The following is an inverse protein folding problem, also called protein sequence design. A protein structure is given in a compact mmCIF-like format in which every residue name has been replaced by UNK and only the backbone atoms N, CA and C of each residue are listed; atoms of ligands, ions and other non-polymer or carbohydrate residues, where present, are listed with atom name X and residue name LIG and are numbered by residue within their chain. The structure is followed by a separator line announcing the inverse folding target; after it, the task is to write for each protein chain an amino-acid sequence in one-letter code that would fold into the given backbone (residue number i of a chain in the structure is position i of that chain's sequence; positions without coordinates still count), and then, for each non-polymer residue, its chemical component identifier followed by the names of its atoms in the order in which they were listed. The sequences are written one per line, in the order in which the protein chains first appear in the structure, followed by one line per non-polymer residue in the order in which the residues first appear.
data_IF_240293211565
#
_entry.id   IF_240293211565
#
_cell.length_a   1.000
_cell.length_b   1.000
_cell.length_c   1.000
_cell.angle_alpha   90.00
_cell.angle_beta   90.00
_cell.angle_gamma   90.00
#
_symmetry.space_group_name_H-M   'P 1'
#
loop_
_entity.id
_entity.type
_entity.pdbx_description
1 polymer ?
#
# COMPACT_ATOMS: atom_id res chain seq x y z
N UNK A 1 -11.50 -36.91 -3.02
CA UNK A 1 -13.07 -36.48 -3.69
C UNK A 1 -13.01 -34.70 -4.31
N UNK A 2 -13.39 -34.56 -4.79
CA UNK A 2 -13.82 -33.16 -5.19
C UNK A 2 -14.75 -32.70 -4.81
N UNK A 3 -15.41 -32.09 -3.68
CA UNK A 3 -16.72 -31.70 -3.41
C UNK A 3 -17.21 -30.51 -4.63
N UNK A 4 -18.32 -31.06 -5.52
CA UNK A 4 -19.22 -30.46 -6.40
C UNK A 4 -20.09 -29.68 -5.08
N UNK A 5 -19.39 -27.84 -5.49
CA UNK A 5 -19.75 -26.97 -5.26
C UNK A 5 -21.19 -26.20 -5.39
N UNK A 6 -21.74 -26.77 -6.70
CA UNK A 6 -23.36 -26.73 -6.43
C UNK A 6 -24.08 -28.00 -6.15
N UNK A 7 -24.89 -27.38 -4.98
CA UNK A 7 -26.03 -28.20 -4.40
C UNK A 7 -27.04 -28.78 -5.22
N UNK A 8 -27.50 -27.82 -6.17
CA UNK A 8 -28.67 -28.26 -7.18
C UNK A 8 -28.75 -28.76 -7.94
N UNK A 9 -27.38 -29.05 -8.57
CA UNK A 9 -26.35 -29.72 -9.98
C UNK A 9 -26.63 -31.30 -9.39
N UNK A 10 -26.06 -31.13 -7.84
CA UNK A 10 -25.38 -32.75 -7.32
C UNK A 10 -27.20 -33.01 -7.25
N UNK A 11 -27.72 -32.65 -7.00
CA UNK A 11 -29.98 -32.33 -6.12
C UNK A 11 -30.10 -33.35 -7.55
N UNK A 12 -29.97 -32.76 -8.77
CA UNK A 12 -30.82 -32.81 -10.64
C UNK A 12 -29.57 -34.44 -10.45
N UNK A 13 -28.78 -34.54 -10.44
CA UNK A 13 -28.38 -35.56 -10.81
C UNK A 13 -28.64 -36.72 -9.69
N UNK A 14 -28.67 -36.90 -8.48
CA UNK A 14 -28.99 -37.83 -7.64
C UNK A 14 -30.31 -38.27 -8.32
N UNK A 15 -31.65 -36.75 -8.56
CA UNK A 15 -32.51 -37.32 -9.14
C UNK A 15 -32.81 -38.21 -10.26
N UNK A 16 -32.30 -37.50 -11.33
CA UNK A 16 -32.07 -38.69 -12.49
C UNK A 16 -31.68 -40.03 -12.39
N UNK A 17 -30.33 -40.41 -11.58
CA UNK A 17 -30.37 -41.52 -11.17
C UNK A 17 -31.76 -42.49 -11.08
N UNK A 18 -32.43 -42.07 -9.73
CA UNK A 18 -33.78 -42.40 -9.23
C UNK A 18 -34.98 -42.56 -10.17
N UNK A 19 -34.95 -41.28 -11.30
CA UNK A 19 -36.45 -40.43 -11.97
C UNK A 19 -37.16 -42.02 -12.41
N UNK A 20 -36.19 -43.32 -13.30
CA UNK A 20 -37.20 -44.13 -13.65
C UNK A 20 -37.41 -45.05 -12.79
N UNK A 21 -37.36 -45.11 -11.26
CA UNK A 21 -38.25 -45.86 -10.47
C UNK A 21 -39.31 -44.76 -9.81
N UNK A 22 -39.01 -43.55 -9.91
CA UNK A 22 -40.46 -42.37 -9.31
C UNK A 22 -40.90 -42.44 -10.80
N UNK A 23 -41.19 -42.41 -11.24
CA UNK A 23 -41.76 -41.81 -13.15
C UNK A 23 -42.65 -43.61 -13.33
N UNK A 24 -42.25 -44.91 -12.76
CA UNK A 24 -42.34 -46.35 -13.58
C UNK A 24 -42.04 -46.46 -14.40
N UNK A 25 -41.07 -46.11 -14.53
CA UNK A 25 -40.43 -46.10 -15.93
C UNK A 25 -39.51 -47.50 -16.16
N UNK A 26 -39.02 -48.04 -15.24
CA UNK A 26 -38.17 -48.97 -14.71
C UNK A 26 -38.34 -50.33 -15.35
N UNK A 27 -37.68 -50.68 -15.70
CA UNK A 27 -37.50 -52.39 -16.65
C UNK A 27 -36.88 -53.42 -15.92
N UNK A 28 -36.08 -52.86 -14.80
CA UNK A 28 -35.35 -53.58 -14.06
C UNK A 28 -36.85 -54.60 -12.91
N UNK A 29 -36.30 -56.07 -12.53
CA UNK A 29 -36.98 -56.94 -11.89
C UNK A 29 -37.62 -56.82 -10.79
N UNK A 30 -36.55 -56.08 -10.05
CA UNK A 30 -36.90 -55.44 -8.54
C UNK A 30 -35.77 -54.37 -8.49
N UNK A 31 -36.36 -53.54 -7.36
CA UNK A 31 -35.70 -52.28 -7.04
C UNK A 31 -34.57 -52.34 -6.78
N UNK A 32 -33.67 -53.46 -6.23
CA UNK A 32 -32.35 -53.99 -5.89
C UNK A 32 -31.41 -53.98 -6.93
N UNK A 33 -32.21 -54.70 -7.73
CA UNK A 33 -31.64 -55.06 -9.42
C UNK A 33 -30.97 -53.29 -10.08
N UNK A 34 -32.43 -52.64 -9.79
CA UNK A 34 -32.43 -51.41 -10.33
C UNK A 34 -30.81 -50.33 -9.51
N UNK A 35 -30.90 -50.65 -8.22
CA UNK A 35 -30.02 -49.82 -7.68
C UNK A 35 -28.52 -50.81 -7.68
N UNK A 36 -28.47 -51.90 -8.50
CA UNK A 36 -26.99 -51.95 -8.74
C UNK A 36 -27.00 -51.74 -10.08
N UNK A 37 -27.96 -52.12 -11.13
CA UNK A 37 -27.60 -51.04 -12.53
C UNK A 37 -27.29 -50.09 -12.29
N UNK A 38 -28.06 -48.93 -11.97
CA UNK A 38 -27.46 -47.59 -11.89
C UNK A 38 -25.84 -47.30 -10.83
N UNK A 39 -26.10 -47.93 -10.15
CA UNK A 39 -24.16 -47.80 -9.73
C UNK A 39 -23.04 -48.48 -10.40
N UNK A 40 -23.55 -48.97 -11.72
CA UNK A 40 -22.58 -49.79 -12.64
C UNK A 40 -22.26 -48.63 -13.90
N UNK A 41 -23.26 -47.40 -14.17
CA UNK A 41 -23.23 -46.88 -14.98
C UNK A 41 -22.27 -45.55 -14.90
N UNK A 42 -21.35 -45.06 -15.43
CA UNK A 42 -21.22 -43.74 -15.42
C UNK A 42 -22.42 -42.58 -15.38
N UNK A 43 -22.19 -41.69 -14.38
CA UNK A 43 -22.81 -40.82 -14.16
C UNK A 43 -21.75 -39.41 -13.96
N UNK A 44 -22.31 -37.92 -14.68
CA UNK A 44 -20.99 -36.80 -14.69
C UNK A 44 -21.91 -35.86 -14.59
N UNK A 45 -21.80 -34.95 -13.69
CA UNK A 45 -22.04 -33.25 -13.18
C UNK A 45 -21.95 -32.57 -14.76
N UNK A 46 -22.51 -31.38 -14.62
CA UNK A 46 -21.79 -30.44 -15.83
C UNK A 46 -20.36 -30.14 -15.93
N UNK A 47 -20.26 -30.20 -13.83
CA UNK A 47 -18.29 -29.46 -14.11
C UNK A 47 -17.47 -30.99 -14.92
N UNK A 48 -18.06 -31.80 -15.39
CA UNK A 48 -17.41 -32.93 -15.88
C UNK A 48 -17.00 -34.12 -14.73
N UNK A 49 -17.09 -33.85 -13.71
CA UNK A 49 -16.95 -34.68 -12.46
C UNK A 49 -17.78 -36.25 -12.56
N UNK A 50 -17.31 -37.05 -12.38
CA UNK A 50 -17.83 -38.59 -12.54
C UNK A 50 -18.20 -38.93 -11.05
N UNK A 51 -19.33 -39.02 -10.53
CA UNK A 51 -20.56 -39.69 -9.50
C UNK A 51 -20.27 -40.95 -9.48
N UNK A 52 -19.45 -41.45 -8.58
CA UNK A 52 -19.29 -43.12 -8.02
C UNK A 52 -19.98 -43.89 -7.30
N UNK A 53 -21.03 -43.95 -6.84
CA UNK A 53 -21.99 -44.83 -5.41
C UNK A 53 -21.98 -45.97 -5.72
N UNK A 54 -22.65 -46.16 -4.58
CA UNK A 54 -22.80 -47.72 -3.72
C UNK A 54 -24.46 -48.00 -4.04
N UNK A 55 -25.19 -49.24 -4.83
CA UNK A 55 -26.11 -49.19 -5.07
C UNK A 55 -27.48 -49.31 -3.66
N UNK A 56 -26.63 -49.30 -2.45
CA UNK A 56 -27.48 -48.99 -0.75
C UNK A 56 -27.46 -47.27 -0.87
N UNK A 57 -26.58 -46.49 -1.69
CA UNK A 57 -26.43 -44.86 -1.84
C UNK A 57 -27.47 -44.43 -3.28
N UNK A 58 -27.60 -45.49 -3.66
CA UNK A 58 -28.89 -44.96 -4.58
C UNK A 58 -29.98 -44.91 -4.26
N UNK A 59 -30.28 -46.59 -3.14
CA UNK A 59 -31.64 -46.37 -2.67
C UNK A 59 -31.70 -45.55 -1.75
N UNK A 60 -31.26 -45.38 -0.55
CA UNK A 60 -31.07 -43.97 0.09
C UNK A 60 -31.47 -42.47 -0.44
N UNK A 61 -30.99 -42.50 -1.69
CA UNK A 61 -31.13 -41.68 -2.89
C UNK A 61 -33.05 -41.43 -2.95
N UNK A 62 -33.51 -42.75 -3.21
CA UNK A 62 -34.87 -42.36 -3.35
C UNK A 62 -35.74 -42.71 -2.59
N UNK A 63 -35.49 -43.39 -1.04
CA UNK A 63 -36.02 -43.15 -0.16
C UNK A 63 -35.99 -41.70 0.31
N UNK A 64 -35.22 -40.72 0.58
CA UNK A 64 -34.64 -39.34 0.95
C UNK A 64 -35.66 -39.05 -0.26
N UNK A 65 -35.50 -38.76 -1.36
CA UNK A 65 -36.76 -38.27 -2.37
C UNK A 65 -38.07 -38.35 -1.94
N UNK A 66 -38.87 -39.66 -1.57
CA UNK A 66 -40.28 -40.07 -1.22
C UNK A 66 -39.98 -39.41 -0.08
N UNK A 67 -39.50 -38.79 0.79
CA UNK A 67 -39.53 -38.15 2.05
C UNK A 67 -39.63 -36.77 1.73
N UNK A 68 -38.88 -36.05 1.13
CA UNK A 68 -38.62 -34.46 1.22
C UNK A 68 -38.86 -34.27 -0.35
N UNK A 69 -39.28 -34.85 -0.95
CA UNK A 69 -39.02 -34.69 -2.58
C UNK A 69 -37.14 -34.27 -3.06
N UNK A 70 -37.04 -33.20 -3.69
CA UNK A 70 -35.74 -33.07 -3.91
C UNK A 70 -34.94 -32.11 -3.21
N UNK A 71 -35.43 -31.69 -2.19
CA UNK A 71 -34.82 -31.31 -1.02
C UNK A 71 -34.20 -32.21 -0.24
N UNK A 72 -34.66 -33.58 -0.42
CA UNK A 72 -34.28 -34.58 0.40
C UNK A 72 -32.78 -35.02 -0.41
N UNK A 73 -33.04 -34.85 -1.56
CA UNK A 73 -31.14 -35.10 -2.91
C UNK A 73 -29.98 -34.41 -2.39
N UNK A 74 -30.30 -32.32 -2.28
CA UNK A 74 -29.93 -31.55 -1.38
C UNK A 74 -28.51 -32.41 -0.41
N UNK A 75 -27.63 -31.48 -0.25
CA UNK A 75 -26.44 -31.62 0.65
C UNK A 75 -27.25 -31.22 1.65
N UNK A 76 -27.22 -31.86 2.66
CA UNK A 76 -27.74 -31.45 4.25
C UNK A 76 -26.68 -30.74 4.42
N UNK A 77 -26.76 -29.53 5.03
CA UNK A 77 -25.91 -28.76 5.57
C UNK A 77 -25.86 -29.05 7.04
N UNK A 78 -24.50 -29.83 7.62
CA UNK A 78 -24.63 -29.93 8.76
C UNK A 78 -24.96 -29.53 9.90
N UNK A 79 -26.23 -29.82 10.80
CA UNK A 79 -26.51 -28.61 11.76
C UNK A 79 -25.48 -28.40 12.80
N UNK A 80 -24.37 -28.29 13.00
CA UNK A 80 -23.04 -28.21 13.99
C UNK A 80 -22.22 -27.28 13.28
N UNK A 81 -22.48 -27.14 12.04
CA UNK A 81 -21.57 -25.97 11.03
C UNK A 81 -21.88 -24.32 11.52
N UNK A 82 -20.30 -24.26 12.44
CA UNK A 82 -20.32 -22.61 12.91
C UNK A 82 -20.73 -23.10 14.71
N UNK A 83 -21.26 -24.33 14.93
CA UNK A 83 -21.29 -24.41 16.63
C UNK A 83 -19.62 -25.00 16.81
N UNK A 84 -19.03 -24.11 17.72
CA UNK A 84 -17.63 -24.56 18.77
C UNK A 84 -18.85 -25.52 19.92
N UNK A 85 -18.37 -26.49 20.00
CA UNK A 85 -18.49 -27.21 21.33
C UNK A 85 -17.69 -27.52 22.50
N UNK A 86 -16.63 -26.66 22.08
CA UNK A 86 -15.05 -27.02 22.96
C UNK A 86 -15.09 -25.60 23.89
N UNK A 87 -16.08 -24.45 22.91
CA UNK A 87 -15.50 -22.89 23.57
C UNK A 87 -16.99 -22.52 24.11
N UNK A 88 -17.23 -22.37 25.64
CA UNK A 88 -18.53 -21.94 26.13
C UNK A 88 -18.65 -20.50 25.63
N UNK A 89 -20.11 -20.23 25.79
CA UNK A 89 -20.56 -18.62 25.39
C UNK A 89 -19.70 -17.68 26.18
N UNK A 90 -19.54 -18.46 27.62
CA UNK A 90 -18.48 -17.06 28.48
C UNK A 90 -17.74 -17.02 27.55
N UNK A 91 -16.86 -17.61 27.35
CA UNK A 91 -15.86 -17.62 26.69
C UNK A 91 -15.59 -16.81 25.35
N UNK A 92 -16.51 -16.74 24.57
CA UNK A 92 -16.62 -15.82 23.56
C UNK A 92 -17.59 -14.98 23.75
N UNK A 93 -18.09 -14.70 25.04
CA UNK A 93 -17.98 -13.40 25.45
C UNK A 93 -17.04 -12.40 25.59
N UNK A 94 -16.09 -13.39 26.17
CA UNK A 94 -14.69 -12.54 26.75
C UNK A 94 -13.67 -12.46 25.39
N UNK A 95 -14.16 -13.61 24.62
CA UNK A 95 -13.14 -13.08 22.96
C UNK A 95 -13.84 -11.74 22.63
N UNK A 96 -14.85 -11.43 22.66
CA UNK A 96 -15.61 -10.09 21.89
C UNK A 96 -15.11 -8.90 23.13
N UNK A 97 -14.88 -9.12 23.87
CA UNK A 97 -14.68 -7.86 25.07
C UNK A 97 -13.01 -7.53 24.92
N UNK A 98 -12.43 -8.51 24.82
CA UNK A 98 -10.86 -8.76 24.17
C UNK A 98 -10.50 -7.72 22.87
N UNK A 99 -11.55 -8.49 21.82
CA UNK A 99 -11.82 -7.97 20.52
C UNK A 99 -11.51 -6.03 20.94
N UNK A 100 -12.95 -5.56 21.64
CA UNK A 100 -13.52 -4.39 21.28
C UNK A 100 -12.78 -3.62 21.89
N UNK A 101 -11.75 -4.11 23.09
CA UNK A 101 -10.69 -3.27 23.75
C UNK A 101 -9.56 -3.25 23.12
N UNK A 102 -8.96 -4.11 22.75
CA UNK A 102 -7.90 -4.46 21.43
C UNK A 102 -8.33 -5.04 20.06
N UNK A 103 -8.49 -3.86 19.12
CA UNK A 103 -8.92 -4.22 18.12
C UNK A 103 -7.43 -5.20 17.23
N UNK A 104 -6.67 -4.96 17.57
CA UNK A 104 -5.44 -5.44 16.83
C UNK A 104 -4.72 -6.99 18.18
N UNK A 105 -5.25 -7.11 18.76
CA UNK A 105 -5.07 -8.35 19.12
C UNK A 105 -4.62 -9.75 19.10
N UNK A 106 -3.89 -10.17 19.05
CA UNK A 106 -3.51 -11.69 18.30
C UNK A 106 -4.40 -12.43 18.71
N UNK A 107 -4.57 -13.30 17.83
CA UNK A 107 -5.42 -15.01 18.72
C UNK A 107 -4.40 -15.66 19.58
N UNK A 108 -3.27 -15.69 19.52
CA UNK A 108 -2.61 -16.42 20.47
C UNK A 108 -2.45 -15.97 21.96
N UNK A 109 -2.81 -14.35 21.74
CA UNK A 109 -2.46 -13.45 22.84
C UNK A 109 -3.86 -13.52 23.85
N UNK A 110 -5.01 -13.58 22.98
CA UNK A 110 -6.44 -14.00 23.09
C UNK A 110 -6.53 -15.45 23.81
N UNK A 111 -5.88 -16.50 23.11
CA UNK A 111 -5.63 -17.76 23.65
C UNK A 111 -5.58 -17.54 25.29
N UNK A 112 -3.71 -17.33 24.87
CA UNK A 112 -3.24 -16.94 26.78
C UNK A 112 -3.98 -16.51 27.59
N UNK A 113 -5.08 -15.46 26.88
CA UNK A 113 -5.55 -14.57 28.77
C UNK A 113 -7.08 -15.63 28.76
N UNK A 114 -7.58 -16.66 27.85
CA UNK A 114 -8.13 -17.49 28.05
C UNK A 114 -8.22 -18.60 28.85
N UNK A 115 -6.60 -18.95 28.89
CA UNK A 115 -6.11 -19.99 29.50
C UNK A 115 -6.24 -19.43 31.18
N UNK A 116 -5.44 -18.24 31.25
CA UNK A 116 -4.74 -17.57 32.52
C UNK A 116 -6.00 -16.89 33.18
N UNK A 117 -7.03 -16.86 32.60
CA UNK A 117 -8.55 -16.22 32.96
C UNK A 117 -9.41 -17.84 33.34
N UNK A 118 -9.12 -18.79 33.31
CA UNK A 118 -9.71 -20.18 33.36
C UNK A 118 -10.63 -20.65 32.53
N UNK A 119 -11.50 -19.46 31.17
CA UNK A 119 -12.24 -19.68 30.12
C UNK A 119 -11.93 -21.34 29.63
N UNK A 120 -10.80 -21.38 29.23
CA UNK A 120 -10.51 -22.31 28.74
C UNK A 120 -9.07 -23.26 29.04
N UNK A 121 -8.93 -24.90 29.24
CA UNK A 121 -7.63 -25.44 29.73
C UNK A 121 -6.81 -25.02 28.58
N UNK A 122 -5.57 -25.74 28.91
CA UNK A 122 -4.36 -25.68 27.97
C UNK A 122 -4.76 -26.53 26.60
N UNK A 123 -4.89 -27.73 27.04
CA UNK A 123 -5.49 -28.83 25.81
C UNK A 123 -7.20 -28.54 25.17
N UNK A 124 -7.34 -28.11 25.67
CA UNK A 124 -9.38 -28.25 25.83
C UNK A 124 -9.46 -27.45 24.25
N UNK A 125 -8.66 -26.32 23.49
CA UNK A 125 -9.71 -25.74 22.76
C UNK A 125 -7.74 -25.79 22.12
N UNK A 126 -7.81 -26.13 20.62
CA UNK A 126 -6.58 -25.65 19.73
C UNK A 126 -6.60 -24.35 19.35
N UNK A 127 -5.47 -23.72 18.95
CA UNK A 127 -4.95 -22.41 18.42
C UNK A 127 -6.11 -21.69 16.82
N UNK A 128 -6.13 -23.04 16.25
CA UNK A 128 -6.61 -23.06 15.02
C UNK A 128 -8.18 -22.72 14.99
N UNK A 129 -9.01 -23.17 16.13
CA UNK A 129 -9.79 -23.17 16.62
C UNK A 129 -10.02 -21.76 17.22
N UNK A 130 -9.53 -21.23 18.13
CA UNK A 130 -9.50 -19.76 18.71
C UNK A 130 -9.55 -18.61 17.43
N UNK A 131 -7.95 -19.23 16.75
CA UNK A 131 -8.18 -17.78 15.68
C UNK A 131 -9.04 -18.13 14.63
N UNK A 132 -9.59 -18.95 14.25
CA UNK A 132 -11.88 -19.03 13.01
C UNK A 132 -12.22 -18.19 14.13
N UNK A 133 -12.74 -18.51 15.01
CA UNK A 133 -13.28 -17.62 16.07
C UNK A 133 -13.15 -16.52 16.26
N UNK A 134 -12.14 -16.04 16.50
CA UNK A 134 -11.59 -14.59 16.41
C UNK A 134 -12.04 -13.77 15.33
N UNK A 135 -11.53 -14.26 13.97
CA UNK A 135 -12.00 -13.91 13.02
C UNK A 135 -13.58 -14.02 12.37
N UNK A 136 -14.51 -14.67 13.09
CA UNK A 136 -15.60 -15.32 12.82
C UNK A 136 -16.44 -13.62 13.77
N UNK A 137 -15.76 -13.45 14.65
CA UNK A 137 -16.51 -12.08 15.87
C UNK A 137 -15.82 -11.10 15.16
N UNK A 138 -14.94 -10.87 15.03
CA UNK A 138 -14.09 -9.76 13.89
C UNK A 138 -14.87 -9.22 13.12
N UNK A 139 -15.44 -10.26 12.01
CA UNK A 139 -16.21 -9.69 10.97
C UNK A 139 -17.43 -9.39 11.50
N UNK A 140 -18.40 -10.16 12.30
CA UNK A 140 -19.64 -9.87 13.26
C UNK A 140 -19.32 -8.16 13.58
N UNK A 141 -18.12 -8.15 13.73
CA UNK A 141 -18.27 -6.53 14.65
C UNK A 141 -17.94 -5.38 13.93
N UNK A 142 -17.44 -5.90 12.50
CA UNK A 142 -17.08 -5.10 11.74
C UNK A 142 -18.33 -4.58 11.37
N UNK A 143 -19.50 -5.79 10.46
CA UNK A 143 -20.83 -5.79 9.68
C UNK A 143 -21.63 -5.22 11.39
N UNK A 144 -21.76 -5.09 12.53
CA UNK A 144 -22.59 -4.51 13.23
C UNK A 144 -21.82 -2.85 13.96
N UNK A 145 -20.88 -2.74 13.72
CA UNK A 145 -19.59 -1.35 13.75
C UNK A 145 -19.62 -0.22 12.53
N UNK A 146 -20.34 -0.39 11.55
CA UNK A 146 -20.49 0.69 10.43
C UNK A 146 -20.41 0.45 9.06
N UNK A 147 -21.60 1.41 8.79
CA UNK A 147 -22.83 1.83 7.74
C UNK A 147 -21.34 2.67 7.47
N UNK A 148 -20.18 2.40 7.38
CA UNK A 148 -19.26 3.45 6.76
C UNK A 148 -19.06 2.82 5.13
N UNK A 149 -20.03 3.28 4.75
CA UNK A 149 -20.00 3.22 2.98
C UNK A 149 -18.39 3.47 2.38
N UNK A 150 -17.88 2.78 2.59
CA UNK A 150 -16.56 3.47 2.04
C UNK A 150 -16.61 3.49 0.00
N UNK A 151 -17.48 4.88 -0.12
CA UNK A 151 -17.34 4.52 -1.73
C UNK A 151 -15.99 5.03 -1.99
N UNK A 152 -15.78 3.77 -3.08
CA UNK A 152 -14.51 3.96 -4.06
C UNK A 152 -14.64 4.95 -5.02
N UNK A 153 -13.38 6.23 -4.71
CA UNK A 153 -13.66 7.58 -5.93
C UNK A 153 -12.12 7.18 -6.44
N UNK A 154 -12.71 7.71 -7.70
CA UNK A 154 -11.06 7.34 -8.28
C UNK A 154 -11.12 9.65 -9.19
N UNK A 155 -10.04 9.71 -9.11
CA UNK A 155 -9.64 10.81 -10.11
C UNK A 155 -10.11 10.68 -11.48
N UNK A 156 -11.01 11.86 -11.95
CA UNK A 156 -11.46 11.89 -13.36
C UNK A 156 -10.19 12.21 -14.47
N UNK A 157 -9.52 12.92 -13.80
CA UNK A 157 -8.49 13.75 -15.08
C UNK A 157 -7.44 13.34 -14.45
N UNK A 158 -6.22 13.15 -15.31
CA UNK A 158 -4.42 13.18 -14.52
C UNK A 158 -4.28 14.37 -14.02
N UNK A 159 -3.43 14.44 -13.32
CA UNK A 159 -3.14 15.48 -12.27
C UNK A 159 -4.14 16.04 -11.24
N UNK A 160 -5.79 15.45 -11.70
CA UNK A 160 -5.95 15.82 -10.47
C UNK A 160 -5.41 15.60 -9.00
N UNK A 161 -5.64 14.11 -8.76
CA UNK A 161 -4.77 14.24 -7.60
C UNK A 161 -3.35 12.94 -7.53
N UNK A 162 -2.81 13.40 -7.25
CA UNK A 162 -1.40 12.37 -6.74
C UNK A 162 -0.76 11.68 -5.72
N UNK A 163 -0.73 10.68 -5.40
CA UNK A 163 -0.50 9.86 -3.75
C UNK A 163 0.57 10.07 -3.44
N UNK A 164 1.11 9.97 -2.67
CA UNK A 164 2.78 9.82 -2.01
C UNK A 164 2.92 8.62 -1.00
N UNK A 165 4.00 7.86 -0.99
CA UNK A 165 4.12 7.30 0.55
C UNK A 165 5.51 6.97 0.03
N UNK A 166 6.22 6.73 1.28
CA UNK A 166 7.69 5.65 1.59
C UNK A 166 7.38 4.50 1.81
N UNK A 167 8.04 3.45 1.54
CA UNK A 167 8.24 2.13 1.24
C UNK A 167 9.86 1.55 1.50
N UNK A 168 9.73 0.61 2.47
CA UNK A 168 11.20 0.17 3.39
C UNK A 168 11.29 -1.15 2.75
N UNK A 169 12.78 -1.78 2.70
CA UNK A 169 13.10 -3.06 2.90
C UNK A 169 14.05 -2.98 1.72
N UNK A 170 14.42 -2.06 1.02
CA UNK A 170 15.69 -2.43 0.39
C UNK A 170 17.03 -1.97 1.24
N UNK A 171 18.08 -2.52 0.99
CA UNK A 171 19.21 -2.76 1.66
C UNK A 171 20.56 -2.53 0.80
N UNK A 172 21.65 -1.80 0.88
CA UNK A 172 22.94 -1.51 -0.13
C UNK A 172 23.92 -1.94 1.05
N UNK A 173 24.78 -2.44 0.08
CA UNK A 173 25.74 -3.67 1.28
C UNK A 173 27.00 -2.93 1.09
N UNK A 174 27.89 -2.49 2.22
CA UNK A 174 29.12 -1.90 1.81
C UNK A 174 30.26 -2.98 1.31
N UNK A 175 31.33 -2.33 0.96
CA UNK A 175 32.92 -2.91 0.77
C UNK A 175 32.94 -4.07 2.48
N UNK A 176 32.49 -2.96 3.51
CA UNK A 176 32.82 -3.62 5.10
C UNK A 176 31.50 -4.77 5.08
N UNK A 177 31.22 -5.15 4.69
CA UNK A 177 30.04 -6.33 5.04
C UNK A 177 28.60 -5.61 5.70
N UNK A 178 28.61 -4.28 5.79
CA UNK A 178 27.69 -4.01 6.51
C UNK A 178 26.45 -3.39 5.53
N UNK A 179 25.61 -3.42 5.91
CA UNK A 179 24.51 -3.24 4.94
C UNK A 179 23.92 -1.81 5.88
N UNK A 180 23.07 -0.76 5.01
CA UNK A 180 22.59 0.36 5.52
C UNK A 180 20.81 0.35 4.38
N UNK A 181 19.65 0.66 5.42
CA UNK A 181 18.32 0.23 4.80
C UNK A 181 18.50 1.94 3.60
N UNK A 182 17.56 1.63 2.78
CA UNK A 182 17.06 2.66 1.65
C UNK A 182 15.75 2.64 2.14
N UNK A 183 15.22 4.15 1.68
CA UNK A 183 13.68 4.26 1.38
C UNK A 183 13.64 4.60 0.25
N UNK A 184 12.42 4.14 -0.19
CA UNK A 184 11.81 4.62 -1.88
C UNK A 184 10.53 5.10 -1.30
N UNK A 185 10.31 6.82 -1.96
CA UNK A 185 9.70 7.15 -2.40
C UNK A 185 8.76 7.47 -3.25
N UNK A 186 7.84 6.95 -3.84
CA UNK A 186 7.03 6.58 -4.65
C UNK A 186 5.67 7.84 -5.27
N UNK A 187 5.83 8.29 -6.08
CA UNK A 187 4.19 9.27 -6.06
C UNK A 187 3.79 8.70 -7.68
N UNK A 188 2.48 8.37 -7.35
CA UNK A 188 1.24 7.80 -8.37
C UNK A 188 0.27 8.77 -8.65
N UNK A 189 -0.54 8.64 -10.00
CA UNK A 189 -1.46 9.43 -10.47
C UNK A 189 -2.47 8.70 -9.58
N UNK A 190 -3.65 9.14 -9.49
CA UNK A 190 -4.83 8.27 -9.16
C UNK A 190 -5.35 8.19 -10.38
N UNK A 191 -5.71 9.28 -11.44
CA UNK A 191 -6.46 8.84 -12.29
C UNK A 191 -6.17 7.54 -13.47
N UNK A 192 -5.03 7.64 -13.79
CA UNK A 192 -4.12 6.90 -14.83
C UNK A 192 -3.02 5.64 -14.10
N UNK A 193 -2.96 5.42 -12.78
CA UNK A 193 -2.30 4.16 -12.19
C UNK A 193 -0.55 4.58 -12.25
N UNK A 194 -0.60 6.07 -12.99
CA UNK A 194 1.03 5.95 -13.96
C UNK A 194 2.12 6.52 -12.56
N UNK A 195 3.18 5.94 -12.45
CA UNK A 195 4.24 6.23 -11.50
C UNK A 195 4.73 7.64 -11.82
N UNK A 196 4.47 8.48 -11.42
CA UNK A 196 5.33 10.01 -11.73
C UNK A 196 6.24 10.01 -11.48
N UNK A 197 6.90 9.65 -10.19
CA UNK A 197 8.46 10.00 -9.93
C UNK A 197 8.60 8.37 -8.70
N UNK A 198 9.52 7.70 -9.08
CA UNK A 198 9.69 6.72 -7.64
C UNK A 198 11.34 6.31 -7.43
N UNK A 199 11.65 7.22 -6.58
CA UNK A 199 13.11 7.41 -6.21
C UNK A 199 13.64 6.95 -4.74
N UNK A 200 14.78 6.01 -5.07
CA UNK A 200 15.57 5.62 -4.19
C UNK A 200 16.50 6.71 -3.07
N UNK A 201 16.45 6.58 -2.00
CA UNK A 201 17.25 7.34 -0.98
C UNK A 201 17.85 6.74 0.11
N UNK A 202 18.97 7.33 0.06
CA UNK A 202 19.86 7.48 2.01
C UNK A 202 18.77 7.20 3.13
N UNK A 203 18.27 8.35 3.02
CA UNK A 203 17.07 8.60 4.22
C UNK A 203 15.87 8.62 3.74
N UNK A 204 14.56 8.41 4.37
CA UNK A 204 13.35 8.92 4.64
C UNK A 204 13.27 10.20 5.45
N UNK A 205 13.86 11.38 4.37
CA UNK A 205 13.63 12.92 5.23
C UNK A 205 13.18 13.81 4.59
N UNK A 206 13.22 15.03 4.77
CA UNK A 206 12.42 16.39 3.57
C UNK A 206 13.48 16.54 2.44
N UNK A 207 14.55 16.37 2.51
CA UNK A 207 15.12 16.73 0.95
C UNK A 207 14.86 15.80 0.40
N UNK A 208 14.77 14.11 0.76
CA UNK A 208 14.28 12.93 0.07
C UNK A 208 13.09 13.48 -0.59
N UNK A 209 12.04 13.38 -0.03
CA UNK A 209 10.59 13.91 -0.34
C UNK A 209 10.62 14.82 -1.47
N UNK A 210 10.91 15.88 -0.91
CA UNK A 210 10.87 17.05 -2.18
C UNK A 210 11.98 17.00 -3.39
N UNK A 211 13.14 16.51 -3.41
CA UNK A 211 13.57 15.93 -4.50
C UNK A 211 12.91 14.65 -5.55
N UNK A 212 12.06 13.84 -4.63
CA UNK A 212 11.14 13.13 -5.76
C UNK A 212 10.14 13.81 -6.33
N UNK A 213 9.43 14.44 -5.50
CA UNK A 213 8.34 15.64 -6.08
C UNK A 213 8.95 16.80 -6.69
N UNK A 214 9.90 17.10 -6.75
CA UNK A 214 10.16 17.77 -7.69
C UNK A 214 10.52 16.97 -9.43
N UNK A 215 11.57 15.84 -9.05
CA UNK A 215 11.37 15.40 -10.43
C UNK A 215 10.19 14.99 -10.86
N UNK A 216 9.32 14.69 -10.17
CA UNK A 216 7.63 14.14 -10.65
C UNK A 216 7.08 15.90 -10.98
N UNK A 217 7.23 16.97 -10.72
CA UNK A 217 6.47 18.09 -11.20
C UNK A 217 7.39 18.23 -12.55
N UNK A 218 8.62 18.12 -12.65
CA UNK A 218 9.12 18.96 -13.49
C UNK A 218 9.03 17.74 -14.70
N UNK A 219 8.90 16.63 -14.61
CA UNK A 219 8.49 15.44 -15.74
C UNK A 219 7.11 15.20 -16.96
N UNK A 220 6.35 15.59 -15.03
CA UNK A 220 4.63 15.39 -15.52
C UNK A 220 3.55 16.60 -15.21
N UNK A 221 3.98 17.76 -14.59
CA UNK A 221 3.53 19.05 -14.93
C UNK A 221 2.72 18.73 -12.97
N UNK A 222 2.42 20.19 -12.61
CA UNK A 222 1.38 19.90 -11.15
C UNK A 222 0.43 19.67 -11.04
N UNK A 223 0.28 18.37 -9.83
CA UNK A 223 -1.16 18.04 -9.41
C UNK A 223 -2.05 18.90 -9.05
N UNK A 224 -3.20 19.10 -9.18
CA UNK A 224 -4.26 19.69 -8.64
C UNK A 224 -4.20 19.42 -6.58
N UNK A 225 -4.31 18.05 -6.19
CA UNK A 225 -4.11 17.65 -4.90
C UNK A 225 -2.69 16.79 -4.73
N UNK A 226 -2.30 16.59 -3.59
CA UNK A 226 -1.25 16.25 -3.38
C UNK A 226 -1.47 14.92 -1.67
N UNK A 227 -2.29 14.02 -2.31
CA UNK A 227 -2.45 12.76 -0.65
C UNK A 227 -0.86 12.36 0.14
N UNK A 228 -1.44 12.52 0.88
CA UNK A 228 0.30 12.48 1.80
C UNK A 228 -0.70 11.63 2.80
N UNK A 229 0.00 10.66 3.59
CA UNK A 229 0.10 10.35 5.19
C UNK A 229 0.39 11.27 6.25
N UNK A 230 0.51 11.27 7.52
CA UNK A 230 0.59 12.25 8.45
C UNK A 230 1.95 11.86 9.07
N UNK A 231 2.74 11.84 8.02
CA UNK A 231 4.56 11.61 8.59
C UNK A 231 5.55 12.85 8.42
N UNK A 232 6.21 12.76 9.51
CA UNK A 232 6.40 14.13 9.61
C UNK A 232 6.98 15.03 8.60
N UNK A 233 7.74 14.04 7.83
CA UNK A 233 8.55 14.79 6.46
C UNK A 233 7.11 15.46 5.29
N UNK A 234 5.82 14.97 5.35
CA UNK A 234 5.12 15.51 4.89
C UNK A 234 4.51 16.87 5.40
N UNK A 235 4.33 16.74 6.80
CA UNK A 235 3.49 18.00 7.12
C UNK A 235 4.43 19.31 7.68
N UNK A 236 5.96 18.98 7.26
CA UNK A 236 7.19 19.93 7.74
C UNK A 236 6.46 20.67 6.98
N UNK A 237 7.27 22.27 7.81
CA UNK A 237 6.61 23.37 6.88
C UNK A 237 7.42 23.77 5.53
N UNK A 238 8.64 22.90 5.11
CA UNK A 238 9.09 23.44 3.91
C UNK A 238 8.21 22.32 2.90
N UNK A 239 7.78 21.17 3.11
CA UNK A 239 6.96 20.49 2.33
C UNK A 239 5.81 21.95 1.48
N UNK A 240 4.67 22.12 3.25
CA UNK A 240 4.06 22.84 2.70
C UNK A 240 4.08 24.23 2.06
N UNK A 241 5.58 24.64 2.31
CA UNK A 241 5.90 26.18 1.51
C UNK A 241 5.77 25.58 0.40
N UNK A 242 6.82 24.36 -0.35
CA UNK A 242 7.23 24.27 -1.88
C UNK A 242 5.71 23.94 -2.62
N UNK A 243 4.63 23.07 -1.64
CA UNK A 243 3.38 22.44 -2.73
C UNK A 243 2.40 23.81 -2.50
N UNK A 244 2.85 24.91 -1.68
CA UNK A 244 1.85 26.27 -1.16
C UNK A 244 2.64 27.11 -2.50
N UNK A 245 3.60 27.10 -2.90
CA UNK A 245 4.56 27.92 -4.24
C UNK A 245 4.38 27.12 -5.94
N UNK A 246 3.66 25.92 -5.62
CA UNK A 246 3.43 25.47 -6.46
C UNK A 246 2.09 25.58 -6.85
N UNK A 247 1.23 25.81 -6.44
CA UNK A 247 -0.14 25.86 -6.05
C UNK A 247 -1.13 24.48 -6.07
N UNK A 248 -0.30 23.59 -5.01
CA UNK A 248 -1.03 22.27 -4.82
C UNK A 248 -1.44 21.96 -3.40
N UNK A 249 -2.97 21.62 -3.54
CA UNK A 249 -3.53 21.33 -2.04
C UNK A 249 -2.84 20.11 -1.64
N UNK A 250 -2.23 20.41 -0.51
CA UNK A 250 -1.77 18.92 0.08
C UNK A 250 -3.08 18.37 1.12
N UNK A 251 -3.78 17.04 0.95
CA UNK A 251 -4.60 16.99 1.62
C UNK A 251 -3.75 15.48 2.26
N UNK A 252 -4.09 15.55 3.96
CA UNK A 252 -3.12 14.34 4.88
C UNK A 252 -4.26 13.47 4.89
N UNK A 253 -4.25 12.22 4.69
CA UNK A 253 -5.22 11.21 5.19
C UNK A 253 -5.22 11.32 6.86
N UNK A 254 -6.66 10.95 7.14
CA UNK A 254 -7.13 10.83 8.52
C UNK A 254 -6.52 9.19 8.80
N UNK A 255 -5.97 9.46 9.99
CA UNK A 255 -5.79 8.12 10.71
C UNK A 255 -6.88 6.96 10.19
N UNK A 256 -6.31 5.85 10.14
CA UNK A 256 -7.00 5.07 9.38
C UNK A 256 -8.28 4.96 8.24
N UNK A 257 -7.88 5.80 7.27
CA UNK A 257 -8.48 5.59 6.26
C UNK A 257 -7.79 5.22 4.96
N UNK A 258 -8.17 4.06 4.48
CA UNK A 258 -6.92 3.19 3.66
C UNK A 258 -7.14 3.99 2.16
N UNK A 259 -8.49 4.37 2.45
CA UNK A 259 -9.08 4.23 0.48
C UNK A 259 -8.27 5.14 -0.34
N UNK A 260 -8.04 6.64 0.24
CA UNK A 260 -6.79 7.55 -0.57
C UNK A 260 -5.56 6.86 -1.04
N UNK A 261 -4.92 6.26 0.02
CA UNK A 261 -3.25 5.34 -0.58
C UNK A 261 -3.52 4.36 -1.03
N UNK A 262 -4.72 3.35 -0.96
CA UNK A 262 -4.96 1.77 -1.37
C UNK A 262 -4.29 1.40 -2.64
N UNK A 263 -4.26 2.33 -3.94
CA UNK A 263 -3.62 2.49 -4.68
C UNK A 263 -2.21 2.60 -4.76
N UNK A 264 -1.24 3.45 -3.60
CA UNK A 264 0.13 3.33 -3.86
C UNK A 264 0.42 2.59 -3.02
N UNK A 265 -0.49 1.95 -2.12
CA UNK A 265 0.06 0.55 -1.37
C UNK A 265 -0.07 -0.70 -2.27
N UNK A 266 -0.86 -0.68 -2.86
CA UNK A 266 -0.94 -1.99 -3.75
C UNK A 266 0.23 -1.16 -4.88
N UNK A 267 0.88 -0.44 -5.08
CA UNK A 267 1.66 0.06 -6.04
C UNK A 267 2.94 -0.69 -5.44
N UNK A 268 3.53 -0.22 -4.28
CA UNK A 268 4.61 -0.79 -3.31
C UNK A 268 4.38 -2.46 -2.94
N UNK A 269 3.22 -3.07 -3.15
CA UNK A 269 2.94 -4.54 -3.41
C UNK A 269 3.49 -5.00 -4.06
N UNK A 270 2.93 -4.60 -5.61
CA UNK A 270 3.42 -4.86 -6.79
C UNK A 270 4.77 -4.60 -6.81
N UNK A 271 5.52 -3.88 -6.66
CA UNK A 271 7.20 -3.59 -6.24
C UNK A 271 7.82 -4.48 -5.65
N UNK A 272 7.62 -4.92 -4.46
CA UNK A 272 8.05 -5.84 -3.57
C UNK A 272 8.31 -6.98 -4.29
N UNK A 273 6.60 -7.46 -4.53
CA UNK A 273 6.87 -8.77 -4.71
C UNK A 273 6.78 -9.38 -6.68
N UNK A 274 7.04 -7.96 -7.44
CA UNK A 274 7.79 -8.05 -8.65
C UNK A 274 9.32 -7.74 -8.63
N UNK A 275 9.64 -7.01 -8.15
CA UNK A 275 10.87 -5.95 -8.33
C UNK A 275 12.15 -6.68 -7.89
N UNK A 276 11.66 -6.42 -6.32
CA UNK A 276 12.41 -6.79 -5.21
C UNK A 276 12.56 -8.12 -4.64
N UNK A 277 11.51 -8.78 -4.82
CA UNK A 277 11.83 -10.25 -4.39
C UNK A 277 12.64 -11.05 -5.78
N UNK A 278 12.86 -10.12 -7.07
CA UNK A 278 13.80 -10.94 -7.69
C UNK A 278 15.21 -10.37 -8.37
N UNK A 279 16.05 -9.46 -7.29
CA UNK A 279 16.57 -8.61 -7.23
C UNK A 279 17.57 -9.71 -5.87
N UNK A 280 19.09 -10.09 -5.99
CA UNK A 280 20.25 -10.03 -5.46
C UNK A 280 20.80 -8.79 -5.01
N UNK A 281 19.89 -8.04 -3.77
CA UNK A 281 20.68 -7.22 -3.42
C UNK A 281 22.38 -6.58 -3.15
N UNK A 282 23.17 -7.61 -3.18
CA UNK A 282 24.39 -7.59 -3.30
C UNK A 282 25.23 -7.31 -4.71
N UNK A 283 24.63 -7.65 -5.32
CA UNK A 283 24.95 -7.06 -6.88
C UNK A 283 25.08 -5.65 -6.67
N UNK A 284 24.33 -4.91 -6.56
CA UNK A 284 24.66 -3.23 -6.31
C UNK A 284 25.09 -2.61 -5.66
N UNK A 285 25.71 -1.69 -6.19
CA UNK A 285 27.28 -1.20 -5.40
C UNK A 285 26.82 -0.10 -5.12
N UNK A 286 25.95 0.59 -5.96
CA UNK A 286 25.11 1.87 -5.38
C UNK A 286 24.13 2.78 -5.40
N UNK A 287 23.30 3.32 -4.59
CA UNK A 287 21.68 3.74 -4.99
C UNK A 287 21.58 4.24 -6.56
N UNK A 288 22.54 4.61 -7.42
CA UNK A 288 22.73 4.98 -8.59
C UNK A 288 22.49 3.69 -9.30
N UNK A 289 23.06 2.49 -8.83
CA UNK A 289 22.92 1.50 -9.65
C UNK A 289 21.45 0.79 -9.29
N UNK A 290 20.57 1.14 -8.10
CA UNK A 290 19.66 0.40 -7.88
C UNK A 290 18.64 1.42 -8.42
N UNK A 291 18.54 2.64 -8.27
CA UNK A 291 18.32 3.35 -9.18
C UNK A 291 17.42 2.92 -10.77
N UNK A 292 18.51 2.84 -11.26
CA UNK A 292 19.00 2.16 -12.89
C UNK A 292 18.16 1.43 -13.05
N UNK A 293 17.74 0.12 -12.06
CA UNK A 293 17.23 -1.12 -12.20
C UNK A 293 16.02 -0.80 -12.12
N UNK A 294 15.54 0.28 -10.88
CA UNK A 294 13.79 0.93 -10.57
C UNK A 294 13.35 1.22 -12.00
N UNK A 295 14.13 2.02 -12.12
CA UNK A 295 13.74 3.00 -13.76
C UNK A 295 13.27 2.53 -14.70
N UNK A 296 14.26 0.77 -14.77
CA UNK A 296 14.22 0.02 -15.81
C UNK A 296 12.80 -0.58 -15.82
N UNK A 297 12.82 -1.01 -14.52
CA UNK A 297 11.33 -1.40 -13.26
C UNK A 297 9.79 -0.67 -13.69
N UNK A 298 10.00 0.23 -13.24
CA UNK A 298 9.15 1.29 -13.44
C UNK A 298 8.48 1.96 -15.02
N UNK A 299 9.42 1.56 -15.62
CA UNK A 299 9.37 1.71 -17.52
C UNK A 299 8.01 0.84 -17.63
N UNK A 300 8.64 -0.59 -17.35
CA UNK A 300 7.51 -1.85 -17.64
C UNK A 300 6.10 -1.66 -16.88
N UNK A 301 6.31 -1.54 -15.94
CA UNK A 301 4.92 -1.37 -14.96
C UNK A 301 4.04 -0.24 -15.40
N UNK A 302 4.45 1.15 -16.55
CA UNK A 302 3.55 1.96 -16.70
C UNK A 302 3.33 1.88 -17.83
N UNK A 303 4.42 0.49 -18.53
CA UNK A 303 3.78 0.14 -19.97
C UNK A 303 3.21 -1.18 -20.53
N UNK A 304 2.61 -1.51 -19.01
CA UNK A 304 2.24 -3.06 -18.92
C UNK A 304 0.72 -2.57 -18.37
N UNK A 305 -0.24 -3.40 -19.48
CA UNK A 305 -1.95 -2.96 -19.19
C UNK A 305 -2.45 -3.69 -17.85
N UNK A 306 -3.26 -2.18 -17.29
CA UNK A 306 -3.58 -2.40 -15.98
C UNK A 306 -5.27 -3.02 -15.82
N UNK A 307 -5.49 -3.41 -14.59
CA UNK A 307 -6.58 -4.30 -14.99
C UNK A 307 -7.69 -3.54 -14.58
N UNK A 308 -7.84 -2.67 -13.79
CA UNK A 308 -8.52 -1.05 -13.43
C UNK A 308 -8.42 -0.39 -14.91
N UNK A 309 -7.91 -0.46 -15.91
CA UNK A 309 -7.65 0.65 -16.96
C UNK A 309 -8.56 0.20 -17.94
N UNK A 310 -9.04 -0.67 -17.72
CA UNK A 310 -10.28 -1.54 -18.66
C UNK A 310 -9.55 -1.69 -20.76
N UNK A 311 -8.51 -2.27 -20.36
CA UNK A 311 -7.71 -2.72 -20.83
C UNK A 311 -6.18 -2.02 -21.08
N UNK A 312 -6.50 -1.31 -21.13
CA UNK A 312 -4.86 0.45 -21.20
C UNK A 312 -4.15 0.23 -20.32
N UNK A 313 -2.47 0.67 -20.97
CA UNK A 313 -1.09 0.73 -19.86
C UNK A 313 -1.59 2.20 -18.88
N UNK A 314 -1.36 2.72 -18.14
CA UNK A 314 -1.00 3.47 -17.27
C UNK A 314 0.01 4.62 -18.39
N UNK A 315 0.64 4.47 -18.82
CA UNK A 315 1.07 5.38 -20.10
C UNK A 315 0.38 6.37 -21.23
N UNK A 316 -0.24 4.72 -21.41
CA UNK A 316 -2.01 5.45 -22.51
C UNK A 316 -2.60 6.28 -22.37
N UNK A 317 -3.19 5.82 -20.55
CA UNK A 317 -4.13 6.25 -20.10
C UNK A 317 -3.59 8.36 -19.54
N UNK A 318 -2.64 8.09 -18.98
CA UNK A 318 -1.80 9.45 -18.87
C UNK A 318 -1.43 10.23 -20.28
N UNK A 319 -1.36 9.51 -21.11
CA UNK A 319 -0.82 10.61 -22.77
C UNK A 319 -2.37 11.13 -23.02
N UNK A 320 -2.73 10.02 -22.92
CA UNK A 320 -4.70 10.95 -23.71
C UNK A 320 -4.83 12.45 -23.14
N UNK A 321 -4.58 12.43 -22.50
CA UNK A 321 -4.68 13.90 -21.40
C UNK A 321 -3.71 14.53 -21.28
N UNK A 322 -2.51 14.25 -21.61
CA UNK A 322 -1.20 14.93 -21.31
C UNK A 322 -1.74 16.59 -21.48
N UNK A 323 -1.76 16.94 -22.73
CA UNK A 323 -2.06 18.35 -23.12
C UNK A 323 -2.77 19.07 -22.72
N UNK A 324 -3.64 18.68 -21.16
CA UNK A 324 -4.08 19.55 -20.27
C UNK A 324 -3.18 19.89 -19.20
N UNK A 325 -1.62 18.86 -18.78
CA UNK A 325 -1.28 18.77 -17.66
C UNK A 325 -0.41 20.84 -17.82
N UNK A 326 -0.52 21.49 -16.55
CA UNK A 326 -0.26 22.31 -15.97
C UNK A 326 1.50 21.80 -15.97
N UNK A 327 2.15 22.64 -16.84
CA UNK A 327 3.66 22.66 -16.85
C UNK A 327 4.18 24.12 -16.31
N UNK A 328 5.36 24.59 -15.36
CA UNK A 328 6.25 25.49 -15.87
C UNK A 328 6.99 25.37 -15.69
N UNK A 329 7.84 26.85 -16.26
CA UNK A 329 9.23 27.09 -16.62
C UNK A 329 10.47 26.20 -15.28
N UNK A 330 11.80 26.19 -15.66
CA UNK A 330 12.35 26.13 -14.64
C UNK A 330 12.99 26.26 -14.00
N UNK A 331 12.64 27.90 -14.39
CA UNK A 331 12.92 28.48 -13.06
C UNK A 331 11.95 28.96 -12.32
N UNK A 332 10.72 28.88 -12.57
CA UNK A 332 9.23 28.81 -12.01
C UNK A 332 9.62 27.40 -10.79
N UNK A 333 10.16 26.52 -11.13
CA UNK A 333 9.70 25.58 -10.53
C UNK A 333 11.04 25.55 -9.51
N UNK A 334 12.30 25.82 -9.43
CA UNK A 334 13.27 26.06 -9.04
C UNK A 334 12.95 27.21 -7.82
N UNK A 335 12.40 28.07 -8.07
CA UNK A 335 12.04 29.35 -7.25
C UNK A 335 10.96 28.72 -5.96
N UNK A 336 10.02 27.96 -6.57
CA UNK A 336 8.79 27.38 -5.83
C UNK A 336 9.55 25.96 -4.37
N UNK A 337 10.72 25.67 -4.97
CA UNK A 337 11.33 24.28 -4.11
C UNK A 337 12.73 24.96 -3.27
N UNK A 338 12.50 26.49 -3.40
CA UNK A 338 13.37 27.48 -2.32
C UNK A 338 12.77 27.80 -1.25
N UNK A 339 13.78 27.27 -0.09
CA UNK A 339 13.49 27.52 1.26
C UNK A 339 13.42 28.53 2.17
N UNK A 340 13.10 29.11 2.82
CA UNK A 340 13.34 30.84 3.52
C UNK A 340 13.84 30.38 5.11
N UNK A 341 14.54 30.55 5.70
CA UNK A 341 15.36 30.57 7.50
C UNK A 341 15.54 31.59 7.47
N UNK A 342 15.89 31.87 9.42
CA UNK A 342 15.70 33.13 9.69
C UNK A 342 16.84 32.15 10.76
N UNK A 343 18.74 32.50 10.41
CA UNK A 343 19.77 32.73 11.24
C UNK A 343 20.14 33.83 12.14
N UNK A 344 20.95 33.46 12.98
CA UNK A 344 21.73 34.81 13.57
C UNK A 344 23.29 34.18 13.03
N UNK A 345 23.69 35.14 12.53
CA UNK A 345 25.15 34.91 11.95
C UNK A 345 25.83 34.90 13.26
N UNK A 346 27.59 34.56 13.08
CA UNK A 346 28.16 34.83 14.06
C UNK A 346 28.86 36.43 13.78
N UNK A 347 29.85 36.56 14.96
CA UNK A 347 30.79 37.91 14.80
C UNK A 347 32.28 37.99 13.16
N UNK A 348 32.09 36.67 13.29
CA UNK A 348 32.79 36.11 11.89
C UNK A 348 32.44 36.37 10.00
N UNK A 349 30.83 36.43 10.55
CA UNK A 349 30.23 36.34 9.13
C UNK A 349 29.98 35.09 9.00
N UNK A 350 29.69 33.91 10.04
CA UNK A 350 28.93 32.36 9.44
C UNK A 350 28.01 32.11 9.55
N UNK A 351 27.57 31.43 8.82
CA UNK A 351 25.54 31.10 9.50
C UNK A 351 26.45 29.28 9.43
N UNK A 352 25.61 28.50 10.15
CA UNK A 352 24.95 27.03 9.84
C UNK A 352 23.79 26.16 9.70
N UNK A 353 23.70 25.66 8.43
CA UNK A 353 22.91 25.06 7.77
C UNK A 353 23.47 23.37 7.39
N UNK A 354 22.62 22.50 8.47
CA UNK A 354 22.60 21.22 8.38
C UNK A 354 24.20 20.62 8.67
N UNK A 355 25.02 21.41 9.66
CA UNK A 355 26.11 21.07 10.22
C UNK A 355 26.97 21.86 9.00
N UNK A 356 26.76 22.17 8.01
CA UNK A 356 27.88 22.90 7.46
C UNK A 356 27.69 24.61 6.87
N UNK A 357 29.00 25.11 7.64
CA UNK A 357 29.59 26.23 7.40
C UNK A 357 29.35 27.24 6.04
N UNK A 358 28.42 28.19 6.20
CA UNK A 358 28.34 28.92 5.22
C UNK A 358 29.33 30.55 5.51
N UNK A 359 29.86 31.37 4.30
CA UNK A 359 30.65 32.76 4.52
C UNK A 359 29.56 33.48 4.34
N UNK A 360 29.46 34.11 5.24
CA UNK A 360 28.36 35.72 4.45
C UNK A 360 29.36 36.83 4.42
N UNK A 361 29.12 37.66 3.38
CA UNK A 361 29.61 38.95 3.48
C UNK A 361 29.44 39.37 4.87
N UNK A 362 30.21 40.48 5.32
CA UNK A 362 30.82 40.62 6.47
C UNK A 362 29.92 41.98 6.78
N UNK A 363 28.93 42.67 5.81
CA UNK A 363 27.92 43.58 6.26
C UNK A 363 26.58 42.47 7.61
N UNK A 364 27.34 41.08 6.93
CA UNK A 364 26.14 40.62 7.44
C UNK A 364 26.75 39.80 9.25
N UNK A 365 27.27 40.54 9.37
CA UNK A 365 27.93 39.65 10.71
C UNK A 365 27.02 40.14 11.79
N UNK A 366 27.07 38.78 13.10
CA UNK A 366 26.51 39.50 14.63
C UNK A 366 24.92 40.00 14.22
N UNK A 367 24.47 39.86 12.86
CA UNK A 367 22.83 39.85 13.15
C UNK A 367 22.19 38.67 12.69
N UNK A 368 20.40 39.07 13.08
CA UNK A 368 19.34 38.07 12.22
C UNK A 368 19.76 38.30 10.85
N UNK A 369 19.66 37.18 10.35
CA UNK A 369 19.42 37.42 8.53
C UNK A 369 19.01 36.73 7.86
N UNK A 370 18.07 36.34 6.95
CA UNK A 370 17.08 35.81 5.99
C UNK A 370 18.28 35.13 5.23
N UNK A 371 17.88 33.47 5.13
CA UNK A 371 18.45 32.48 4.39
C UNK A 371 17.61 32.22 3.30
N UNK A 372 18.06 32.09 2.02
CA UNK A 372 16.77 31.46 0.70
C UNK A 372 17.95 30.47 0.60
N UNK A 373 17.29 28.69 0.41
CA UNK A 373 18.39 28.13 -0.04
C UNK A 373 17.34 27.14 -0.92
N UNK A 374 17.86 26.81 -1.64
CA UNK A 374 17.19 25.18 -2.66
C UNK A 374 17.44 23.82 -1.55
N UNK A 375 16.15 23.06 -1.35
CA UNK A 375 16.24 21.79 -0.62
C UNK A 375 17.11 21.09 -0.22
N UNK A 376 18.19 20.98 -1.55
CA UNK A 376 19.31 20.19 -1.84
C UNK A 376 20.68 21.03 -1.19
N UNK A 377 20.55 22.15 -0.80
CA UNK A 377 21.78 22.80 -0.45
C UNK A 377 23.16 23.62 -1.41
N UNK A 378 22.18 22.66 -2.38
CA UNK A 378 23.02 23.19 -3.72
C UNK A 378 23.36 25.09 -3.73
N UNK A 379 22.34 25.57 -3.95
CA UNK A 379 22.21 26.94 -3.95
C UNK A 379 22.16 27.86 -2.36
N UNK A 380 22.70 28.61 -1.93
CA UNK A 380 22.29 29.02 -0.94
C UNK A 380 22.67 30.70 -1.05
N UNK A 381 21.61 31.66 -0.51
CA UNK A 381 21.56 33.28 -0.87
C UNK A 381 21.17 33.56 0.51
N UNK A 382 21.99 34.71 1.19
CA UNK A 382 21.82 35.78 2.04
C UNK A 382 20.58 36.65 1.65
N UNK A 383 19.15 36.76 2.09
CA UNK A 383 18.63 38.19 1.58
C UNK A 383 18.96 39.27 2.25
N UNK A 384 18.99 40.65 1.94
CA UNK A 384 18.98 41.47 2.43
C UNK A 384 17.80 42.18 3.11
N UNK A 385 17.31 43.37 3.33
CA UNK A 385 16.33 44.16 4.05
C UNK A 385 15.59 44.69 2.88
N UNK A 386 16.51 45.10 1.52
CA UNK A 386 15.55 45.54 0.36
C UNK A 386 15.72 43.74 -0.40
N UNK A 387 15.57 42.95 -0.51
CA UNK A 387 15.03 41.90 -0.82
C UNK A 387 15.85 41.49 -2.07
N UNK A 388 17.57 41.97 -2.05
CA UNK A 388 17.89 40.98 -2.94
C UNK A 388 18.97 40.05 -2.07
N UNK A 389 19.05 39.07 -3.51
CA UNK A 389 20.02 37.75 -3.01
C UNK A 389 21.22 37.98 -3.36
N UNK A 390 22.29 37.75 -2.43
CA UNK A 390 23.46 37.49 -2.55
C UNK A 390 24.01 36.17 -2.14
N UNK A 391 24.47 35.39 -3.10
CA UNK A 391 24.89 34.18 -3.42
C UNK A 391 25.62 33.57 -2.13
N UNK A 392 25.78 32.94 -1.22
CA UNK A 392 26.83 32.31 -0.63
C UNK A 392 27.17 30.91 -0.30
N UNK A 393 28.82 30.62 -0.36
CA UNK A 393 29.45 29.08 -0.57
C UNK A 393 30.01 28.83 1.42
N UNK A 394 30.13 27.57 0.89
CA UNK A 394 30.84 27.08 1.85
C UNK A 394 32.33 27.71 2.32
N UNK A 395 32.29 27.61 3.64
CA UNK A 395 33.40 27.87 4.54
C UNK A 395 34.67 27.34 3.76
N UNK A 396 35.36 28.27 3.09
CA UNK A 396 36.58 27.68 2.72
C UNK A 396 37.59 28.44 3.92
N UNK A 397 38.33 27.65 5.01
CA UNK A 397 39.44 28.28 5.69
C UNK A 397 40.82 28.61 4.79
N UNK A 398 41.19 27.38 3.95
CA UNK A 398 41.71 27.21 3.06
C UNK A 398 42.29 29.12 2.34
N UNK A 399 41.03 28.82 1.51
CA UNK A 399 40.90 30.26 0.41
C UNK A 399 40.98 31.06 1.67
N UNK A 400 40.18 31.64 2.71
CA UNK A 400 40.60 33.10 3.07
C UNK A 400 41.93 32.97 4.38
N UNK A 401 42.72 32.10 4.02
CA UNK A 401 43.74 32.26 4.77
C UNK A 401 44.74 33.47 3.99
N UNK A 402 44.69 33.41 2.63
CA UNK A 402 45.39 34.01 1.37
C UNK A 402 44.71 35.26 1.15
N UNK A 403 43.53 35.85 1.79
CA UNK A 403 43.17 36.80 1.54
C UNK A 403 43.85 37.68 2.47
N UNK A 404 44.37 38.82 1.62
CA UNK A 404 44.80 40.22 2.56
C UNK A 404 44.01 40.71 3.62
N UNK A 405 44.05 40.74 4.63
CA UNK A 405 42.93 41.41 5.60
C UNK A 405 42.60 42.69 5.41
N UNK A 406 43.35 43.52 4.49
CA UNK A 406 43.53 44.82 3.95
C UNK A 406 42.19 45.12 2.90
N UNK A 407 41.72 44.20 2.38
CA UNK A 407 40.85 43.98 1.48
C UNK A 407 39.42 43.76 1.66
N UNK A 408 39.29 43.18 2.92
CA UNK A 408 37.96 43.67 3.57
C UNK A 408 37.17 44.44 3.65
N UNK A 409 37.94 45.68 3.97
CA UNK A 409 37.04 46.93 4.11
C UNK A 409 37.23 48.00 2.73
N UNK A 410 37.16 47.66 1.79
CA UNK A 410 37.33 48.11 0.36
C UNK A 410 36.24 48.13 -0.67
N UNK A 411 35.44 47.22 -0.29
CA UNK A 411 34.31 46.67 -1.44
C UNK A 411 33.21 47.41 -1.15
N UNK A 412 32.99 48.14 0.08
CA UNK A 412 31.73 48.91 0.23
C UNK A 412 31.33 50.25 0.01
N UNK A 413 32.01 50.83 -0.93
CA UNK A 413 31.88 52.12 -1.19
C UNK A 413 32.00 52.39 -2.73
N UNK A 414 31.74 51.56 -3.53
CA UNK A 414 31.55 51.68 -5.36
C UNK A 414 30.37 51.34 -5.26
#
# INVERSE_FOLDING_TARGET
MARCKDSNALALLRYSVIAPLINGTSTARSNNVFYVEQSMKEWRLPDGTVLTFSAATAQNWYYAYRKKGLDGLRYAQRSDMGKNRKLTDEAKRRMEELISEFPRINSRVIRSKLITEGFISQDGVSYSTINRVTNILRDRMKDAGSEKTYLRYEARHINDIWCADTSFGLRLYGKDGKSRKLAIIGIIDDASRMIVSCRIHDSDNIPSYLSTLSDAVRRHGIPKVLNVDNGSNYRSQAARTVCANLGISVHYDPVHTPQSKAKIERFFRTLKDGWMAGIDFRSFRSVADFQKSLDEWISEYNNRIHSSLGGKTPSERYLEESKNAIHRSEAEIEKAFMLEDVRKSTFDSLIVLDDVQYQLPARFADRKVRIVYSFDRTKVFVKDGEGTLTEVHVLDKVANSKIKRYQMGKEENE
#
